data_IF_272199913795
#
_entry.id   IF_272199913795
#
_cell.length_a   1.000
_cell.length_b   1.000
_cell.length_c   1.000
_cell.angle_alpha   90.00
_cell.angle_beta   90.00
_cell.angle_gamma   90.00
#
_symmetry.space_group_name_H-M   'P 1'
#
loop_
_entity.id
_entity.type
_entity.pdbx_description
1 polymer ?
#
# COMPACT_ATOMS: atom_id res chain seq x y z
N UNK A 1 -3.80 -5.86 9.19
CA UNK A 1 -4.01 -4.49 8.11
C UNK A 1 -5.51 -3.83 7.90
N UNK A 2 -6.48 -4.89 7.42
CA UNK A 2 -8.29 -4.20 7.45
C UNK A 2 -8.81 -3.89 8.67
N UNK A 3 -8.34 -4.71 9.31
CA UNK A 3 -9.39 -4.59 11.05
C UNK A 3 -8.80 -3.90 11.87
N UNK A 4 -7.44 -3.57 11.79
CA UNK A 4 -6.32 -2.68 12.38
C UNK A 4 -6.71 -1.23 11.86
N UNK A 5 -6.80 -0.99 10.46
CA UNK A 5 -7.66 0.15 9.95
C UNK A 5 -8.83 0.50 10.78
N UNK A 6 -9.80 -0.34 10.42
CA UNK A 6 -11.51 -0.36 10.98
C UNK A 6 -11.14 0.07 12.51
N UNK A 7 -10.09 -0.45 13.29
CA UNK A 7 -10.33 0.30 14.86
C UNK A 7 -9.92 1.75 14.40
N UNK A 8 -8.92 2.01 13.75
CA UNK A 8 -8.20 3.42 14.04
C UNK A 8 -9.87 4.52 13.42
N UNK A 9 -10.06 3.96 12.23
CA UNK A 9 -11.13 4.34 12.10
C UNK A 9 -12.65 4.69 12.79
N UNK A 10 -12.61 3.91 13.88
CA UNK A 10 -13.98 3.98 15.06
C UNK A 10 -13.45 4.73 15.52
N UNK A 11 -12.53 4.91 16.38
CA UNK A 11 -11.50 5.65 16.79
C UNK A 11 -11.68 7.35 16.42
N UNK A 12 -12.52 7.95 15.29
CA UNK A 12 -12.29 8.62 14.21
C UNK A 12 -11.00 9.32 13.76
N UNK A 13 -10.29 8.51 13.38
CA UNK A 13 -9.09 9.19 12.88
C UNK A 13 -9.18 8.67 11.19
N UNK A 14 -8.85 9.63 10.53
CA UNK A 14 -8.65 10.13 9.06
C UNK A 14 -7.16 8.72 8.60
N UNK A 15 -7.57 7.34 7.97
CA UNK A 15 -7.09 6.66 7.49
C UNK A 15 -7.30 6.15 6.07
N UNK A 16 -6.20 5.94 5.75
CA UNK A 16 -5.45 5.96 3.88
C UNK A 16 -4.94 4.46 4.00
N UNK A 17 -5.14 3.71 3.38
CA UNK A 17 -4.54 2.28 2.95
C UNK A 17 -4.30 2.52 1.58
N UNK A 18 -3.21 1.80 1.25
CA UNK A 18 -2.91 0.94 -0.35
C UNK A 18 -2.26 -0.51 -0.57
N UNK A 19 -2.28 -0.83 -1.50
CA UNK A 19 -1.82 -1.94 -1.87
C UNK A 19 -0.31 -1.46 -2.95
N UNK A 20 0.80 -2.18 -2.44
CA UNK A 20 1.51 -2.30 -3.58
C UNK A 20 1.32 -3.90 -4.64
N UNK A 21 1.47 -3.16 -5.50
CA UNK A 21 1.40 -4.34 -6.68
C UNK A 21 2.81 -4.16 -7.92
N UNK A 22 3.73 -3.09 -7.54
CA UNK A 22 5.09 -3.42 -8.12
C UNK A 22 5.83 -4.48 -7.83
N UNK A 23 6.56 -4.74 -8.63
CA UNK A 23 7.56 -5.84 -8.75
C UNK A 23 8.86 -5.08 -8.71
N UNK A 24 10.10 -4.73 -7.91
CA UNK A 24 11.20 -4.66 -8.11
C UNK A 24 11.98 -5.53 -9.12
N UNK A 25 12.88 -4.55 -10.06
CA UNK A 25 13.28 -5.26 -11.48
C UNK A 25 14.66 -6.11 -10.88
N UNK A 26 14.89 -5.68 -9.64
CA UNK A 26 16.58 -6.26 -8.71
C UNK A 26 15.98 -7.35 -7.59
N UNK A 27 15.07 -7.47 -7.73
CA UNK A 27 15.06 -8.42 -7.28
C UNK A 27 14.91 -9.97 -7.15
N UNK A 28 15.72 -10.95 -6.48
CA UNK A 28 15.91 -12.14 -6.57
C UNK A 28 15.27 -13.11 -6.90
N UNK A 29 13.91 -13.10 -6.66
CA UNK A 29 12.62 -13.74 -6.07
C UNK A 29 12.37 -14.26 -7.59
N UNK A 30 12.07 -15.40 -8.03
CA UNK A 30 11.72 -15.57 -9.37
C UNK A 30 10.29 -15.63 -9.68
N UNK A 31 10.06 -14.72 -10.82
CA UNK A 31 9.44 -13.79 -11.62
C UNK A 31 7.79 -14.17 -10.88
N UNK A 32 7.31 -15.31 -11.16
CA UNK A 32 6.02 -15.81 -10.36
C UNK A 32 5.65 -15.15 -9.42
N UNK A 33 6.84 -14.98 -8.32
CA UNK A 33 6.46 -14.52 -7.10
C UNK A 33 5.70 -13.08 -6.95
N UNK A 34 6.19 -12.35 -8.23
CA UNK A 34 5.54 -10.72 -8.06
C UNK A 34 6.42 -9.99 -7.57
N UNK A 35 5.33 -9.14 -6.16
CA UNK A 35 5.53 -8.55 -5.89
C UNK A 35 5.33 -8.88 -4.22
N UNK A 36 7.58 -9.19 -3.16
CA UNK A 36 7.16 -9.54 -2.16
C UNK A 36 6.69 -9.00 -0.77
N UNK A 37 6.75 -9.02 0.47
CA UNK A 37 7.11 -8.67 1.43
C UNK A 37 8.43 -7.90 2.26
N UNK A 38 8.25 -6.34 2.21
CA UNK A 38 9.22 -5.59 2.23
C UNK A 38 9.72 -4.86 0.78
N UNK A 39 9.41 -5.68 -0.13
CA UNK A 39 9.87 -4.34 -1.47
C UNK A 39 9.15 -2.79 -1.38
N UNK A 40 8.15 -2.67 -0.97
CA UNK A 40 7.73 -1.19 -0.58
C UNK A 40 8.88 -0.39 0.14
N UNK A 41 9.75 -1.38 1.17
CA UNK A 41 10.98 -0.46 1.37
C UNK A 41 11.68 0.29 0.63
N UNK A 42 12.05 -0.40 -0.04
CA UNK A 42 13.10 0.07 -1.50
C UNK A 42 12.99 0.74 -2.15
N UNK A 43 11.31 1.19 -2.32
CA UNK A 43 10.71 2.50 -3.03
C UNK A 43 10.26 3.60 -2.38
N UNK A 44 10.06 3.32 -0.97
CA UNK A 44 9.46 4.16 0.11
C UNK A 44 10.63 5.46 0.69
N UNK A 45 11.64 4.32 0.52
CA UNK A 45 12.66 5.30 1.20
C UNK A 45 13.69 5.66 0.40
N UNK A 46 13.83 5.65 -0.69
CA UNK A 46 14.65 5.60 -1.94
C UNK A 46 15.96 4.65 -1.81
N UNK A 47 16.01 3.34 -1.13
CA UNK A 47 17.01 2.04 -0.63
C UNK A 47 17.52 1.95 -1.65
N UNK A 48 16.58 1.53 -2.93
CA UNK A 48 17.06 1.12 -4.04
C UNK A 48 18.04 1.50 -4.49
N UNK A 49 18.47 2.66 -4.89
CA UNK A 49 19.42 3.32 -5.49
C UNK A 49 21.15 2.89 -4.08
N UNK A 50 20.94 2.28 -3.69
CA UNK A 50 21.52 1.30 -2.36
C UNK A 50 21.83 -0.18 -2.69
N UNK A 51 21.20 -0.47 -3.40
CA UNK A 51 20.63 -2.35 -3.18
C UNK A 51 21.27 -2.46 -4.96
N UNK A 52 21.07 -1.23 -5.92
CA UNK A 52 21.27 -2.24 -7.22
C UNK A 52 21.84 -1.11 -7.96
N UNK A 53 22.70 -1.12 -9.23
CA UNK A 53 23.12 0.05 -10.20
C UNK A 53 21.97 -0.14 -11.05
N UNK A 54 21.48 -0.86 -11.48
CA UNK A 54 20.57 -0.67 -12.68
C UNK A 54 18.67 -0.52 -12.17
N UNK A 55 18.19 -0.14 -12.58
CA UNK A 55 16.61 0.06 -12.46
C UNK A 55 16.20 0.24 -13.39
N UNK A 56 15.07 0.11 -13.87
CA UNK A 56 13.81 -0.05 -14.77
C UNK A 56 13.17 1.33 -14.65
N UNK A 57 12.56 2.39 -15.93
CA UNK A 57 11.81 3.18 -15.74
C UNK A 57 10.69 3.33 -14.80
N UNK A 58 10.16 2.29 -14.63
CA UNK A 58 9.05 1.67 -13.30
C UNK A 58 9.42 1.64 -12.46
N UNK A 59 10.30 1.28 -11.72
CA UNK A 59 11.08 1.22 -10.29
C UNK A 59 11.16 2.55 -9.80
N UNK A 60 11.50 3.58 -10.84
CA UNK A 60 12.05 4.98 -10.42
C UNK A 60 10.33 5.89 -10.57
N UNK A 61 9.64 5.45 -11.34
CA UNK A 61 8.14 6.01 -11.13
C UNK A 61 7.61 5.53 -10.14
N UNK A 62 7.99 3.86 -8.88
CA UNK A 62 7.40 3.41 -8.30
C UNK A 62 7.86 4.48 -6.89
N UNK A 63 9.21 4.39 -7.11
CA UNK A 63 9.99 5.42 -6.09
C UNK A 63 9.37 6.62 -5.77
N UNK A 64 9.52 7.07 -6.73
CA UNK A 64 9.22 9.00 -6.61
C UNK A 64 7.80 8.91 -5.84
N UNK A 65 6.80 8.22 -6.70
CA UNK A 65 5.37 8.18 -6.49
C UNK A 65 5.30 7.65 -4.66
N UNK A 66 6.06 6.62 -4.15
CA UNK A 66 5.99 6.72 -2.89
C UNK A 66 6.65 7.55 -2.32
N UNK A 67 7.78 7.58 -2.41
CA UNK A 67 8.08 9.07 -1.71
C UNK A 67 7.09 10.45 -1.47
N UNK A 68 7.15 10.49 -2.51
CA UNK A 68 5.70 11.83 -3.16
C UNK A 68 4.72 11.48 -1.85
N UNK A 69 4.09 10.14 -2.13
CA UNK A 69 2.89 9.97 -0.92
C UNK A 69 3.38 10.37 0.42
N UNK A 70 4.46 9.74 0.97
CA UNK A 70 4.77 9.38 1.82
C UNK A 70 4.76 10.85 2.66
N UNK A 71 5.58 12.17 1.75
CA UNK A 71 5.97 13.09 2.25
C UNK A 71 4.59 14.41 1.97
N UNK A 72 4.02 13.85 1.45
CA UNK A 72 2.31 14.46 1.23
C UNK A 72 1.94 14.20 2.54
N UNK A 73 1.18 12.67 2.82
CA UNK A 73 1.03 12.54 4.28
C UNK A 73 1.49 13.14 5.66
N UNK A 74 3.06 13.18 5.40
CA UNK A 74 3.62 13.39 6.72
C UNK A 74 2.66 15.05 6.90
N UNK A 75 3.22 15.55 5.62
CA UNK A 75 2.85 17.24 6.02
C UNK A 75 1.37 17.66 6.11
N UNK A 76 0.72 16.80 5.33
CA UNK A 76 -0.55 17.67 5.27
C UNK A 76 -1.35 16.39 5.88
N UNK A 77 -1.16 15.05 6.36
CA UNK A 77 -1.90 14.31 6.76
C UNK A 77 -3.25 13.45 5.86
N UNK A 78 -2.83 14.09 4.41
CA UNK A 78 -3.65 13.36 2.93
C UNK A 78 -2.65 13.18 2.02
N UNK A 79 -2.42 11.70 1.81
CA UNK A 79 -1.57 11.32 0.90
C UNK A 79 -2.04 12.10 -0.54
N UNK A 80 -1.36 11.98 -1.40
CA UNK A 80 -1.53 12.51 -2.72
C UNK A 80 -0.25 11.51 -3.71
N UNK A 81 -1.35 11.35 -4.92
CA UNK A 81 -0.11 10.48 -6.15
C UNK A 81 0.44 11.75 -6.94
N UNK A 82 1.63 11.49 -7.91
CA UNK A 82 2.06 12.24 -8.46
C UNK A 82 1.30 12.65 -9.52
N UNK A 83 0.32 11.76 -10.27
CA UNK A 83 -0.98 12.42 -10.60
C UNK A 83 -2.08 13.08 -10.20
N UNK A 84 -1.97 13.55 -9.04
CA UNK A 84 -2.99 14.08 -8.31
C UNK A 84 -4.25 13.43 -7.87
N UNK A 85 -4.03 11.91 -8.27
CA UNK A 85 -5.39 10.56 -8.13
C UNK A 85 -5.95 10.84 -6.99
N UNK A 86 -7.33 11.17 -6.88
CA UNK A 86 -8.21 11.27 -5.89
C UNK A 86 -8.13 10.11 -4.99
N UNK A 87 -7.00 10.52 -3.78
CA UNK A 87 -6.97 9.12 -2.76
C UNK A 87 -8.59 8.84 -1.44
N UNK A 88 -9.25 7.79 -1.65
CA UNK A 88 -10.30 7.74 -0.57
C UNK A 88 -10.06 7.22 0.56
N UNK A 89 -10.66 8.30 1.64
CA UNK A 89 -10.48 7.45 3.09
C UNK A 89 -10.75 6.55 3.42
N UNK A 90 -10.02 5.85 3.92
CA UNK A 90 -10.80 4.08 4.35
C UNK A 90 -12.13 4.17 5.43
N UNK A 91 -13.11 3.53 4.55
CA UNK A 91 -14.15 3.88 5.41
C UNK A 91 -14.73 2.31 5.42
N UNK A 92 -16.24 1.89 5.98
CA UNK A 92 -16.40 0.42 6.20
C UNK A 92 -16.36 -0.33 4.32
N UNK A 93 -16.32 0.02 3.61
CA UNK A 93 -16.01 -0.45 2.36
C UNK A 93 -14.71 -1.05 2.22
N UNK A 94 -13.63 -1.09 3.00
CA UNK A 94 -12.35 -0.81 2.92
C UNK A 94 -11.58 -0.33 1.73
N UNK A 95 -11.61 1.14 1.31
CA UNK A 95 -11.34 1.52 0.42
C UNK A 95 -9.94 1.84 0.25
N UNK A 96 -9.55 1.66 -0.41
CA UNK A 96 -7.88 1.40 -0.49
C UNK A 96 -7.23 2.51 -2.07
N UNK A 97 -6.37 2.74 -2.36
CA UNK A 97 -5.10 2.88 -3.55
C UNK A 97 -4.61 1.54 -3.50
N UNK A 98 -5.12 0.86 -5.14
CA UNK A 98 -3.89 0.11 -5.96
C UNK A 98 -2.72 0.57 -6.13
N UNK A 99 -1.82 0.57 -5.90
CA UNK A 99 -0.33 1.47 -6.71
C UNK A 99 0.17 -0.05 -7.23
N UNK A 100 -0.14 0.57 -8.81
CA UNK A 100 0.32 -0.57 -10.01
C UNK A 100 1.45 0.54 -10.54
N UNK A 101 2.27 0.08 -11.54
CA UNK A 101 2.98 0.89 -12.78
C UNK A 101 2.40 1.42 -13.52
N UNK A 102 1.52 0.52 -14.00
CA UNK A 102 0.20 0.87 -14.89
C UNK A 102 -0.59 1.93 -15.11
N UNK A 103 -1.38 1.92 -13.32
CA UNK A 103 -2.10 2.96 -12.85
C UNK A 103 -2.12 2.70 -11.42
N UNK A 104 -2.59 4.31 -11.11
CA UNK A 104 -3.12 4.19 -9.57
C UNK A 104 -4.32 4.05 -9.68
N UNK A 105 -5.23 3.38 -8.88
CA UNK A 105 -6.62 3.43 -9.00
C UNK A 105 -7.15 3.51 -7.55
N UNK A 106 -8.29 4.01 -7.40
CA UNK A 106 -9.08 3.42 -5.95
C UNK A 106 -9.75 2.49 -6.18
N UNK A 107 -9.68 1.40 -5.44
CA UNK A 107 -10.26 0.29 -5.32
C UNK A 107 -11.03 -0.28 -3.76
N UNK A 108 -12.02 -1.03 -3.48
CA UNK A 108 -12.67 -1.46 -2.48
C UNK A 108 -12.69 -2.48 -2.27
N UNK A 109 -12.88 -3.32 -0.60
CA UNK A 109 -13.18 -4.32 -0.73
C UNK A 109 -12.09 -5.57 -0.55
N UNK A 110 -10.19 -4.63 -0.28
CA UNK A 110 -9.53 -5.90 -0.18
C UNK A 110 -9.73 -7.20 0.45
N UNK A 111 -9.26 -7.98 -0.45
CA UNK A 111 -8.86 -9.38 -0.02
C UNK A 111 -10.51 -9.93 1.33
N UNK A 112 -11.73 -9.74 0.70
CA UNK A 112 -12.85 -9.54 1.19
C UNK A 112 -13.11 -11.27 2.21
N UNK A 113 -13.73 -11.81 1.07
CA UNK A 113 -13.24 -13.48 1.04
C UNK A 113 -12.58 -14.16 2.04
N UNK A 114 -11.38 -13.78 1.98
CA UNK A 114 -10.02 -14.01 2.46
C UNK A 114 -10.22 -13.42 4.40
N UNK A 115 -10.51 -12.52 4.24
CA UNK A 115 -10.58 -11.51 5.54
C UNK A 115 -11.79 -12.39 6.50
N UNK A 116 -13.29 -11.96 5.70
CA UNK A 116 -14.32 -13.41 6.05
C UNK A 116 -13.70 -14.53 6.36
N UNK A 117 -13.08 -15.25 5.93
CA UNK A 117 -13.30 -16.39 6.02
C UNK A 117 -12.08 -16.58 7.68
N UNK A 118 -10.94 -15.83 7.76
CA UNK A 118 -10.28 -16.02 8.97
C UNK A 118 -10.87 -15.35 10.16
N UNK A 119 -11.49 -14.30 10.02
CA UNK A 119 -12.59 -13.68 11.20
C UNK A 119 -13.50 -14.93 11.31
N UNK A 120 -13.94 -15.88 10.75
CA UNK A 120 -14.78 -17.28 11.28
C UNK A 120 -14.15 -18.23 12.05
N UNK A 121 -12.71 -18.60 11.26
CA UNK A 121 -11.91 -19.37 12.28
C UNK A 121 -11.58 -19.33 13.03
N UNK A 122 -10.89 -17.53 13.33
CA UNK A 122 -9.82 -17.63 13.81
C UNK A 122 -10.54 -16.05 14.61
N UNK A 123 -11.59 -15.76 15.08
CA UNK A 123 -12.12 -14.30 15.84
C UNK A 123 -10.99 -13.75 16.71
N UNK A 124 -10.77 -12.67 16.53
CA UNK A 124 -10.44 -11.62 17.62
C UNK A 124 -11.34 -11.74 18.86
N UNK A 125 -10.46 -12.47 19.53
CA UNK A 125 -11.31 -11.89 21.21
C UNK A 125 -11.23 -10.52 21.69
N UNK A 126 -12.00 -9.70 21.50
CA UNK A 126 -11.41 -8.56 22.18
C UNK A 126 -11.39 -8.64 23.76
N UNK A 127 -10.23 -9.05 24.06
CA UNK A 127 -10.24 -8.76 25.67
C UNK A 127 -9.89 -7.24 26.20
N UNK A 128 -10.83 -6.53 25.63
CA UNK A 128 -11.16 -5.43 27.34
C UNK A 128 -12.43 -5.69 27.28
#
# INVERSE_FOLDING_TARGET
MVEFSKGLQRLNNSVYMYKLGVRPSFGDWPKWVRTTHGDDIFFSLGSMYKVADNFTADDVKAAENLIHIISTFSKTGIPQTLEAVPWPRFQDEAQFMDLNVESYRPKRGILRSECDFWKSVLPFKDSV
#
